data_IF_388926397398
#
_entry.id   IF_388926397398
#
_cell.length_a   1.000
_cell.length_b   1.000
_cell.length_c   1.000
_cell.angle_alpha   90.00
_cell.angle_beta   90.00
_cell.angle_gamma   90.00
#
_symmetry.space_group_name_H-M   'P 1'
#
loop_
_entity.id
_entity.type
_entity.pdbx_description
1 polymer ?
#
# COMPACT_ATOMS: atom_id res chain seq x y z
N UNK A 1 -9.05 0.06 -20.77
CA UNK A 1 -8.55 -1.44 -19.98
C UNK A 1 -7.51 -0.84 -19.09
N UNK A 2 -6.47 -0.50 -19.51
CA UNK A 2 -4.79 0.40 -18.84
C UNK A 2 -5.06 0.70 -17.36
N UNK A 3 -6.18 1.84 -17.27
CA UNK A 3 -6.67 2.92 -16.59
C UNK A 3 -7.17 1.69 -15.31
N UNK A 4 -7.96 0.38 -15.44
CA UNK A 4 -8.53 -0.52 -14.12
C UNK A 4 -7.57 -1.32 -13.64
N UNK A 5 -6.54 -2.16 -14.96
CA UNK A 5 -5.74 -2.59 -14.52
C UNK A 5 -4.61 -1.86 -13.49
N UNK A 6 -4.47 -0.89 -13.43
CA UNK A 6 -3.53 0.31 -13.09
C UNK A 6 -3.70 0.47 -11.94
N UNK A 7 -4.97 1.16 -11.54
CA UNK A 7 -5.83 1.19 -10.37
C UNK A 7 -5.80 -0.15 -9.53
N UNK A 8 -5.99 -1.13 -9.91
CA UNK A 8 -6.29 -2.34 -9.32
C UNK A 8 -5.31 -3.11 -8.83
N UNK A 9 -3.95 -3.60 -9.52
CA UNK A 9 -2.60 -4.02 -9.61
C UNK A 9 -1.98 -3.02 -9.29
N UNK A 10 -1.60 -1.91 -9.48
CA UNK A 10 -0.26 -0.93 -9.22
C UNK A 10 -0.78 -0.14 -8.01
N UNK A 11 -1.98 0.93 -8.02
CA UNK A 11 -2.23 1.78 -6.99
C UNK A 11 -2.60 0.58 -5.95
N UNK A 12 -3.37 -0.69 -5.88
CA UNK A 12 -4.28 -1.27 -5.10
C UNK A 12 -3.03 -2.22 -4.31
N UNK A 13 -3.23 -3.54 -5.33
CA UNK A 13 -2.74 -4.54 -5.03
C UNK A 13 -1.31 -5.00 -4.22
N UNK A 14 -0.76 -3.90 -5.24
CA UNK A 14 0.99 -4.28 -5.07
C UNK A 14 1.30 -3.65 -3.82
N UNK A 15 0.69 -2.10 -3.37
CA UNK A 15 1.31 -1.64 -1.74
C UNK A 15 0.30 -2.45 -1.18
N UNK A 16 -0.37 -2.92 -1.17
CA UNK A 16 -1.26 -3.94 0.02
C UNK A 16 -0.67 -5.16 0.25
N UNK A 17 0.13 -6.09 -0.62
CA UNK A 17 0.99 -7.09 -0.67
C UNK A 17 2.51 -6.63 0.32
N UNK A 18 3.03 -5.43 -0.16
CA UNK A 18 4.25 -5.00 -0.13
C UNK A 18 4.34 -4.41 1.18
N UNK A 19 2.69 -3.58 1.91
CA UNK A 19 2.85 -3.15 3.35
C UNK A 19 2.50 -4.85 4.39
N UNK A 20 1.47 -5.81 3.84
CA UNK A 20 1.18 -6.44 4.57
C UNK A 20 2.04 -7.32 4.98
N UNK A 21 3.32 -7.61 4.09
CA UNK A 21 4.70 -8.12 4.24
C UNK A 21 5.35 -7.34 5.23
N UNK A 22 5.48 -6.15 5.00
CA UNK A 22 6.10 -5.22 6.33
C UNK A 22 5.56 -5.39 7.26
N UNK A 23 4.65 -5.34 7.49
CA UNK A 23 3.74 -5.43 8.70
C UNK A 23 3.85 -6.91 9.79
N UNK A 24 4.27 -8.39 8.52
CA UNK A 24 4.35 -9.70 9.67
C UNK A 24 6.00 -9.40 9.75
N UNK A 25 6.76 -8.60 9.13
CA UNK A 25 8.30 -8.63 9.30
C UNK A 25 8.48 -7.81 10.32
N UNK A 26 7.42 -6.45 10.88
CA UNK A 26 7.67 -5.81 12.14
C UNK A 26 7.10 -6.65 13.24
N UNK A 27 6.23 -7.67 13.23
CA UNK A 27 5.52 -8.53 14.09
C UNK A 27 6.55 -9.80 14.45
N UNK A 28 7.83 -10.04 13.74
CA UNK A 28 8.31 -11.07 14.36
C UNK A 28 8.61 -12.01 12.92
N UNK A 29 8.29 -11.73 12.09
CA UNK A 29 8.66 -12.61 10.66
C UNK A 29 10.19 -12.56 10.14
N UNK A 30 10.69 -13.63 10.35
CA UNK A 30 12.09 -13.76 9.41
C UNK A 30 11.90 -13.34 7.76
N UNK A 31 13.18 -12.67 7.44
CA UNK A 31 13.29 -12.16 5.76
C UNK A 31 12.25 -12.83 5.08
N UNK A 32 12.95 -14.57 5.09
CA UNK A 32 12.27 -15.18 3.85
C UNK A 32 11.01 -15.73 4.30
N UNK A 33 10.18 -15.26 5.54
CA UNK A 33 8.60 -15.54 5.36
C UNK A 33 7.96 -14.39 5.23
N UNK A 34 8.97 -13.14 5.14
CA UNK A 34 8.03 -11.43 4.72
C UNK A 34 8.48 -11.60 2.96
N UNK A 35 9.51 -12.07 2.47
CA UNK A 35 9.52 -12.31 1.38
C UNK A 35 8.41 -13.63 0.14
N UNK A 36 8.37 -14.64 1.30
CA UNK A 36 6.78 -15.58 0.90
C UNK A 36 5.93 -14.91 0.50
N UNK A 37 5.33 -14.52 2.08
CA UNK A 37 4.18 -13.52 2.37
C UNK A 37 4.22 -12.77 0.68
N UNK A 38 4.77 -11.63 0.62
CA UNK A 38 4.88 -10.96 -0.11
C UNK A 38 4.69 -11.89 -1.59
N UNK A 39 5.13 -12.54 -2.39
CA UNK A 39 5.23 -13.49 -3.12
C UNK A 39 4.17 -14.35 -3.68
N UNK A 40 4.06 -14.93 -2.40
CA UNK A 40 2.24 -15.43 -2.38
C UNK A 40 1.61 -14.76 -2.69
N UNK A 41 0.87 -13.52 -1.96
CA UNK A 41 -0.35 -13.13 -2.23
C UNK A 41 -0.16 -12.19 -2.99
N UNK A 42 0.90 -11.63 -3.69
CA UNK A 42 1.39 -11.16 -5.10
C UNK A 42 0.87 -11.96 -6.18
N UNK A 43 1.47 -12.85 -6.11
CA UNK A 43 1.13 -14.09 -7.47
C UNK A 43 0.03 -14.67 -7.43
N UNK A 44 -0.77 -14.75 -5.88
CA UNK A 44 -2.12 -15.08 -6.10
C UNK A 44 -3.27 -14.34 -6.53
N UNK A 45 -3.15 -12.84 -6.33
CA UNK A 45 -4.13 -12.16 -6.54
C UNK A 45 -3.90 -11.49 -8.51
N UNK A 46 -2.52 -12.54 -8.92
CA UNK A 46 -2.52 -11.92 -10.67
C UNK A 46 -3.09 -13.59 -11.25
N UNK A 47 -2.59 -14.51 -11.21
CA UNK A 47 -3.05 -16.07 -11.18
C UNK A 47 -4.60 -15.72 -11.53
N UNK A 48 -5.37 -15.02 -10.22
CA UNK A 48 -6.91 -14.87 -10.15
C UNK A 48 -7.19 -14.00 -11.13
N UNK A 49 -6.51 -13.17 -11.23
CA UNK A 49 -7.36 -12.25 -12.34
C UNK A 49 -6.52 -12.44 -13.77
N UNK A 50 -5.75 -13.43 -13.79
CA UNK A 50 -5.66 -13.93 -15.52
C UNK A 50 -6.62 -15.22 -15.65
N UNK A 51 -6.79 -16.03 -14.73
CA UNK A 51 -7.82 -17.42 -14.42
C UNK A 51 -9.54 -16.31 -15.10
N UNK A 52 -9.67 -14.99 -14.07
CA UNK A 52 -10.55 -14.77 -14.72
C UNK A 52 -10.68 -14.01 -15.87
N UNK A 53 -9.57 -13.05 -16.26
CA UNK A 53 -9.70 -12.80 -17.43
C UNK A 53 -10.32 -14.08 -18.71
N UNK A 54 -8.95 -14.79 -18.70
CA UNK A 54 -9.46 -16.27 -19.21
C UNK A 54 -10.83 -16.47 -19.50
N UNK A 55 -11.50 -17.01 -18.56
CA UNK A 55 -13.19 -17.67 -18.55
C UNK A 55 -13.42 -16.34 -18.87
N UNK A 56 -13.44 -15.12 -18.92
CA UNK A 56 -14.58 -14.42 -19.18
C UNK A 56 -14.55 -13.99 -20.21
N UNK A 57 -13.12 -13.96 -21.01
CA UNK A 57 -13.00 -14.02 -22.14
C UNK A 57 -13.25 -14.86 -23.36
N UNK A 58 -13.34 -16.29 -22.70
CA UNK A 58 -13.60 -17.54 -23.41
C UNK A 58 -15.55 -17.78 -23.71
N UNK A 59 -16.12 -17.48 -22.11
CA UNK A 59 -17.33 -17.48 -22.11
C UNK A 59 -18.05 -16.15 -22.86
N UNK A 60 -17.79 -14.96 -22.83
CA UNK A 60 -18.53 -13.99 -23.38
C UNK A 60 -18.06 -13.51 -24.53
N UNK A 61 -16.76 -13.98 -25.03
CA UNK A 61 -16.14 -13.28 -26.59
C UNK A 61 -16.04 -11.78 -26.73
N UNK A 62 -16.57 -11.32 -27.49
CA UNK A 62 -16.76 -9.52 -27.69
C UNK A 62 -17.61 -8.78 -26.60
N UNK A 63 -17.81 -9.65 -26.12
CA UNK A 63 -19.00 -9.11 -24.88
C UNK A 63 -17.90 -8.63 -23.49
N UNK A 64 -17.04 -9.13 -23.84
CA UNK A 64 -15.31 -8.90 -22.75
C UNK A 64 -15.63 -7.52 -21.81
N UNK A 65 -16.15 -6.30 -22.66
CA UNK A 65 -16.12 -4.84 -22.58
C UNK A 65 -16.96 -4.76 -21.15
N UNK A 66 -18.32 -5.35 -21.73
CA UNK A 66 -19.08 -5.03 -20.59
C UNK A 66 -19.14 -6.05 -18.75
N UNK A 67 -18.47 -6.90 -18.93
CA UNK A 67 -17.79 -7.88 -17.59
C UNK A 67 -16.73 -6.69 -17.38
N UNK A 68 -16.05 -5.98 -17.68
CA UNK A 68 -14.89 -5.06 -17.24
C UNK A 68 -15.53 -4.23 -16.07
N UNK A 69 -17.00 -3.96 -16.74
CA UNK A 69 -18.17 -3.03 -15.43
C UNK A 69 -18.23 -3.59 -14.31
N UNK A 70 -18.26 -5.00 -14.34
CA UNK A 70 -18.19 -5.48 -13.01
C UNK A 70 -18.05 -4.93 -11.56
N UNK A 71 -18.76 -5.06 -11.09
CA UNK A 71 -18.20 -4.30 -9.46
C UNK A 71 -17.70 -4.62 -8.52
N UNK A 72 -16.75 -6.16 -9.15
CA UNK A 72 -15.79 -5.96 -8.24
C UNK A 72 -14.57 -5.41 -8.54
N UNK A 73 -14.28 -5.16 -9.97
CA UNK A 73 -13.56 -4.68 -10.61
C UNK A 73 -13.12 -2.98 -10.25
N UNK A 74 -14.74 -2.29 -10.53
CA UNK A 74 -14.82 -0.93 -10.21
C UNK A 74 -14.89 -0.94 -8.77
N UNK A 75 -15.10 -1.76 -7.76
CA UNK A 75 -14.97 -0.70 -6.53
C UNK A 75 -13.95 -1.38 -5.63
N UNK A 76 -13.73 -2.97 -6.28
CA UNK A 76 -12.34 -3.20 -5.39
C UNK A 76 -11.03 -2.59 -5.40
N UNK A 77 -10.63 -1.84 -6.61
CA UNK A 77 -9.21 -0.83 -6.40
C UNK A 77 -9.49 0.34 -5.09
N UNK A 78 -10.72 0.90 -4.55
CA UNK A 78 -10.90 1.70 -4.12
C UNK A 78 -10.63 1.41 -2.09
N UNK A 79 -11.42 -0.27 -1.93
CA UNK A 79 -11.29 -0.86 -1.21
C UNK A 79 -9.81 -1.34 -0.91
N UNK A 80 -9.17 -1.79 -1.89
CA UNK A 80 -7.43 -2.62 -1.74
C UNK A 80 -6.61 -0.93 -1.32
N UNK A 81 -6.78 -0.06 -1.69
CA UNK A 81 -6.44 1.05 -1.79
C UNK A 81 -6.43 1.17 -0.24
N UNK A 82 -7.63 1.89 0.28
CA UNK A 82 -7.97 1.95 1.57
C UNK A 82 -7.62 0.97 2.53
N UNK A 83 -7.54 0.04 2.29
CA UNK A 83 -6.72 -1.47 3.28
C UNK A 83 -5.22 -1.52 3.52
N UNK A 84 -4.39 -1.06 2.47
CA UNK A 84 -3.11 -0.75 2.11
C UNK A 84 -2.53 0.63 3.27
N UNK A 85 -3.57 1.84 2.63
CA UNK A 85 -3.24 3.01 2.96
C UNK A 85 -3.15 2.40 4.87
N UNK A 86 -4.19 2.06 5.41
CA UNK A 86 -4.64 2.04 6.75
C UNK A 86 -3.39 0.73 7.54
N UNK A 87 -3.02 0.06 6.32
CA UNK A 87 -1.81 -1.05 7.05
C UNK A 87 -0.34 -0.08 6.84
N UNK A 88 -0.37 0.82 5.82
CA UNK A 88 0.89 1.51 5.65
C UNK A 88 1.19 2.75 6.85
N UNK A 89 -0.03 3.22 7.25
CA UNK A 89 -0.05 3.50 8.36
C UNK A 89 0.52 3.31 9.46
N UNK A 90 -0.02 2.22 9.80
CA UNK A 90 0.73 0.91 10.63
C UNK A 90 2.23 0.16 10.91
N UNK A 91 2.29 0.32 9.32
CA UNK A 91 3.83 -0.39 9.07
C UNK A 91 4.81 0.17 9.75
N UNK A 92 4.88 1.82 9.66
CA UNK A 92 5.78 3.00 9.95
C UNK A 92 6.27 2.99 11.77
N UNK A 93 5.08 2.45 12.28
CA UNK A 93 5.18 2.67 13.84
C UNK A 93 5.70 1.30 14.56
N UNK A 94 5.27 0.15 13.57
CA UNK A 94 4.93 -1.05 13.91
C UNK A 94 6.88 -1.62 13.75
N UNK A 95 7.28 -1.04 12.47
CA UNK A 95 8.58 -0.91 11.73
C UNK A 95 9.75 -0.42 12.85
N UNK A 96 9.35 0.91 13.41
CA UNK A 96 10.32 1.77 13.94
C UNK A 96 10.33 0.70 15.64
N UNK A 97 9.26 0.29 16.40
CA UNK A 97 9.32 -0.37 17.82
C UNK A 97 10.08 -1.39 17.21
N UNK A 98 10.60 -2.17 16.72
CA UNK A 98 11.19 -3.91 16.01
C UNK A 98 12.82 -3.34 15.41
N UNK A 99 12.77 -1.73 15.40
CA UNK A 99 14.42 -2.00 15.15
C UNK A 99 15.09 -0.67 16.33
N UNK A 100 14.41 0.07 17.01
CA UNK A 100 14.77 1.11 18.18
C UNK A 100 14.55 0.24 19.91
N UNK A 101 14.61 -1.16 19.86
CA UNK A 101 14.56 -1.46 20.47
C UNK A 101 15.00 -1.00 22.05
N UNK A 102 15.81 -0.22 22.06
CA UNK A 102 16.88 0.04 23.23
C UNK A 102 16.70 1.79 23.57
N UNK A 103 16.00 2.40 22.96
CA UNK A 103 15.60 3.45 23.19
C UNK A 103 14.16 4.24 23.15
N UNK A 104 13.58 3.73 24.31
CA UNK A 104 12.19 4.02 24.79
C UNK A 104 11.76 5.29 24.68
N UNK A 105 12.14 6.38 24.70
CA UNK A 105 11.77 7.85 24.30
C UNK A 105 11.41 8.12 23.06
N UNK A 106 12.24 7.73 22.13
CA UNK A 106 12.72 7.78 20.80
C UNK A 106 11.66 7.11 20.13
N UNK A 107 10.92 5.84 20.74
CA UNK A 107 9.98 4.83 20.44
C UNK A 107 8.62 5.95 20.07
N UNK A 108 8.13 6.49 22.08
CA UNK A 108 7.23 7.23 22.52
C UNK A 108 6.82 8.45 21.49
N UNK A 109 8.21 9.47 21.05
CA UNK A 109 8.28 10.49 20.24
C UNK A 109 7.93 9.91 18.62
N UNK A 110 8.07 9.18 17.94
CA UNK A 110 8.03 9.06 16.76
C UNK A 110 6.39 8.42 16.58
N UNK A 111 5.57 7.64 17.68
CA UNK A 111 4.55 7.21 17.68
C UNK A 111 3.79 8.90 18.11
N UNK A 112 3.73 9.69 18.71
CA UNK A 112 3.37 10.82 18.70
C UNK A 112 3.22 11.35 17.45
N UNK A 113 4.73 11.74 16.81
CA UNK A 113 4.84 12.21 16.12
C UNK A 113 3.87 11.60 14.66
N UNK A 114 4.16 10.30 14.62
CA UNK A 114 3.24 10.09 13.44
C UNK A 114 2.04 10.02 13.59
N UNK A 115 0.82 9.71 15.08
CA UNK A 115 -0.18 10.46 15.14
C UNK A 115 -0.89 11.93 14.93
N UNK A 116 0.33 12.89 14.69
CA UNK A 116 -0.05 14.29 14.69
C UNK A 116 -0.17 14.36 13.43
N UNK A 117 1.36 14.11 12.68
CA UNK A 117 0.93 13.60 11.17
C UNK A 117 -0.20 13.64 10.41
N UNK A 118 -0.25 12.03 11.00
CA UNK A 118 -1.81 11.43 10.57
C UNK A 118 -3.04 12.07 10.78
N UNK A 119 -3.35 12.74 11.92
CA UNK A 119 -4.67 13.73 11.86
C UNK A 119 -4.81 15.27 11.68
N UNK A 120 -3.20 15.57 11.15
CA UNK A 120 -2.74 16.24 10.14
C UNK A 120 -3.55 16.38 9.14
N UNK A 121 -2.99 15.17 8.37
CA UNK A 121 -3.12 14.93 6.93
C UNK A 121 -4.74 14.70 6.90
N UNK A 122 -5.43 14.15 8.04
CA UNK A 122 -7.06 14.23 8.14
C UNK A 122 -7.62 15.20 7.78
N UNK A 123 -7.00 16.15 8.41
CA UNK A 123 -7.69 17.58 8.57
C UNK A 123 -7.48 18.30 7.46
N UNK A 124 -6.14 17.95 6.31
CA UNK A 124 -5.82 18.52 5.40
C UNK A 124 -7.02 17.67 4.17
N UNK A 125 -7.75 16.81 4.57
CA UNK A 125 -8.25 15.96 3.96
C UNK A 125 -9.18 16.71 2.54
N UNK A 126 -9.43 17.04 1.50
CA UNK A 126 -9.92 18.01 0.61
C UNK A 126 -9.49 19.37 0.68
N UNK A 127 -8.86 19.67 1.44
CA UNK A 127 -7.89 21.49 1.15
C UNK A 127 -6.52 21.36 0.80
N UNK A 128 -5.95 20.11 0.79
CA UNK A 128 -4.58 20.12 -0.34
C UNK A 128 -4.60 19.08 -1.02
N UNK A 129 -4.06 19.68 -2.52
CA UNK A 129 -4.26 18.21 -2.84
C UNK A 129 -3.11 16.92 -2.84
N UNK A 130 -3.15 16.03 -2.53
CA UNK A 130 -2.26 15.13 -1.84
C UNK A 130 -0.98 15.23 -2.98
N UNK A 131 -1.08 15.39 -4.49
CA UNK A 131 0.65 15.53 -5.07
C UNK A 131 1.33 16.90 -3.90
N UNK A 132 0.85 17.65 -3.47
CA UNK A 132 1.52 19.05 -3.14
C UNK A 132 2.27 18.13 -1.54
N UNK A 133 2.00 17.38 -1.53
CA UNK A 133 2.32 17.08 0.17
C UNK A 133 2.97 15.82 -0.03
N UNK A 134 3.16 15.05 -0.84
CA UNK A 134 4.50 14.24 -1.55
C UNK A 134 5.05 14.46 -2.02
N UNK A 135 5.09 15.51 -2.90
CA UNK A 135 6.15 16.51 -3.37
C UNK A 135 7.12 16.86 -1.83
N UNK A 136 6.67 17.94 -1.37
CA UNK A 136 6.99 17.68 -0.23
C UNK A 136 7.60 17.46 0.89
N UNK A 137 6.93 16.14 0.76
CA UNK A 137 7.91 14.78 1.36
C UNK A 137 8.95 14.10 0.87
N UNK A 138 8.83 14.44 -0.70
CA UNK A 138 9.90 13.74 -1.19
C UNK A 138 10.79 14.64 -1.28
N UNK A 139 10.58 16.41 -1.67
CA UNK A 139 11.78 17.58 -1.12
C UNK A 139 12.21 17.86 -0.24
N UNK A 140 11.41 16.71 0.98
CA UNK A 140 12.28 17.03 2.42
C UNK A 140 13.18 15.77 2.55
N UNK A 141 12.99 14.79 1.80
CA UNK A 141 13.86 13.35 1.59
C UNK A 141 14.96 13.63 0.68
N UNK A 142 15.07 14.63 -0.04
CA UNK A 142 15.84 14.57 -0.93
C UNK A 142 16.92 15.86 -0.14
N UNK A 143 16.40 16.64 0.20
CA UNK A 143 17.26 17.40 1.03
C UNK A 143 18.08 16.66 2.12
N UNK A 144 17.32 15.73 2.64
CA UNK A 144 18.06 15.02 4.01
C UNK A 144 19.05 14.15 3.28
N UNK A 145 18.79 13.80 2.40
CA UNK A 145 19.66 12.33 1.16
C UNK A 145 21.56 13.48 1.18
N UNK A 146 21.51 14.68 1.26
CA UNK A 146 22.29 15.44 0.56
C UNK A 146 23.28 15.90 1.96
N UNK A 147 22.79 15.96 2.79
CA UNK A 147 23.21 16.00 4.08
C UNK A 147 24.56 15.20 4.38
N UNK A 148 25.59 15.66 4.58
CA UNK A 148 26.70 14.78 5.17
C UNK A 148 26.52 14.49 6.66
N UNK A 149 26.71 13.07 6.79
CA UNK A 149 26.10 13.13 8.37
C UNK A 149 27.72 12.45 8.87
#
# INVERSE_FOLDING_TARGET
LGSVGDRLVWAGWLPLCSVLSLVAFALGAAPATTLLIFLGLYNVGHLGLRMWGLNVGWAQGMRVASALGHPALRQGPVHITRAAAVLGGLALPLLLHRFLEESRPLIGLTTVAVVIVAAGLVKLHGRVEGARLALLGLALLAGYSVLPW
#
